data_IF_249287586783
#
_entry.id   IF_249287586783
#
_cell.length_a   1.000
_cell.length_b   1.000
_cell.length_c   1.000
_cell.angle_alpha   90.00
_cell.angle_beta   90.00
_cell.angle_gamma   90.00
#
_symmetry.space_group_name_H-M   'P 1'
#
loop_
_entity.id
_entity.type
_entity.pdbx_description
1 polymer ?
#
# COMPACT_ATOMS: atom_id res chain seq x y z
N UNK A 1 3.86 -48.46 -65.43
CA UNK A 1 4.17 -46.84 -65.90
C UNK A 1 2.77 -46.77 -64.43
N UNK A 2 3.43 -46.56 -63.05
CA UNK A 2 2.86 -46.10 -62.31
C UNK A 2 2.50 -44.83 -62.21
N UNK A 3 1.53 -43.90 -61.89
CA UNK A 3 0.99 -42.71 -61.09
C UNK A 3 1.15 -42.29 -60.31
N UNK A 4 1.93 -41.43 -59.54
CA UNK A 4 2.09 -40.99 -58.47
C UNK A 4 0.66 -39.72 -58.47
N UNK A 5 0.10 -39.96 -57.63
CA UNK A 5 -1.19 -39.27 -56.93
C UNK A 5 -0.19 -38.43 -55.70
N UNK A 6 -0.28 -36.68 -55.76
CA UNK A 6 0.27 -35.91 -55.00
C UNK A 6 -0.91 -35.52 -54.22
N UNK A 7 -1.17 -35.87 -53.52
CA UNK A 7 -1.93 -35.07 -52.43
C UNK A 7 -1.46 -33.62 -51.70
N UNK A 8 -1.96 -32.08 -52.11
CA UNK A 8 -1.91 -31.24 -51.89
C UNK A 8 -2.59 -30.92 -50.25
N UNK A 9 -1.92 -31.10 -48.86
CA UNK A 9 -2.71 -30.80 -47.80
C UNK A 9 -3.08 -29.23 -47.73
N UNK A 10 -4.40 -28.61 -48.01
CA UNK A 10 -4.03 -27.09 -47.45
C UNK A 10 -4.69 -26.96 -46.00
N UNK A 11 -3.68 -26.35 -45.49
CA UNK A 11 -3.55 -26.37 -44.06
C UNK A 11 -4.28 -24.91 -44.03
N UNK A 12 -5.96 -25.02 -43.64
CA UNK A 12 -6.44 -23.82 -43.11
C UNK A 12 -6.01 -23.11 -41.86
N UNK A 13 -5.04 -22.26 -41.73
CA UNK A 13 -4.87 -21.33 -40.45
C UNK A 13 -6.38 -20.60 -39.89
N UNK A 14 -6.94 -21.24 -39.37
CA UNK A 14 -7.77 -20.19 -38.46
C UNK A 14 -7.55 -19.29 -38.01
N UNK A 15 -7.25 -17.42 -38.12
CA UNK A 15 -6.95 -16.44 -37.65
C UNK A 15 -8.28 -16.09 -36.71
N UNK A 16 -8.06 -16.91 -35.81
CA UNK A 16 -9.20 -16.93 -34.22
C UNK A 16 -8.74 -14.98 -33.94
N UNK A 17 -9.70 -14.31 -34.83
CA UNK A 17 -9.42 -12.64 -34.64
C UNK A 17 -9.77 -12.16 -32.62
N UNK A 18 -9.12 -12.17 -32.45
CA UNK A 18 -9.64 -11.17 -30.51
C UNK A 18 -10.61 -10.24 -30.61
N UNK A 19 -11.65 -11.01 -30.81
CA UNK A 19 -12.68 -9.64 -30.63
C UNK A 19 -12.35 -8.82 -29.51
N UNK A 20 -11.96 -7.57 -29.66
CA UNK A 20 -11.57 -6.63 -28.96
C UNK A 20 -13.02 -5.85 -28.57
N UNK A 21 -13.43 -5.96 -27.09
CA UNK A 21 -14.30 -5.71 -25.96
C UNK A 21 -14.15 -3.96 -26.74
N UNK A 22 -16.01 -3.45 -27.22
CA UNK A 22 -15.86 -1.53 -26.95
C UNK A 22 -15.67 -1.46 -25.93
N UNK A 23 -14.24 -0.35 -26.12
CA UNK A 23 -14.10 0.77 -24.88
C UNK A 23 -15.58 1.30 -23.99
N UNK A 24 -16.31 1.01 -22.80
CA UNK A 24 -17.09 1.64 -21.99
C UNK A 24 -16.85 2.79 -22.00
N UNK A 25 -17.83 3.14 -21.47
CA UNK A 25 -17.69 5.20 -21.05
C UNK A 25 -16.58 5.16 -19.50
N UNK A 26 -17.21 3.91 -18.56
CA UNK A 26 -15.99 3.59 -17.43
C UNK A 26 -14.84 3.88 -18.26
N UNK A 27 -14.02 3.09 -18.76
CA UNK A 27 -13.05 3.24 -19.48
C UNK A 27 -12.95 4.32 -20.10
N UNK A 28 -13.23 5.26 -20.75
CA UNK A 28 -13.18 7.04 -21.31
C UNK A 28 -12.65 7.55 -19.86
N UNK A 29 -13.67 7.71 -18.70
CA UNK A 29 -13.20 8.21 -17.66
C UNK A 29 -11.76 7.97 -17.27
N UNK A 30 -11.93 6.13 -16.72
CA UNK A 30 -10.00 6.21 -16.16
C UNK A 30 -9.20 6.70 -17.20
N UNK A 31 -9.07 6.39 -18.63
CA UNK A 31 -8.50 7.38 -19.90
C UNK A 31 -8.10 8.78 -19.29
N UNK A 32 -9.35 9.82 -18.98
CA UNK A 32 -8.94 10.57 -18.45
C UNK A 32 -8.51 11.16 -17.58
N UNK A 33 -8.50 9.60 -16.74
CA UNK A 33 -8.11 10.58 -15.00
C UNK A 33 -6.58 9.73 -15.25
N UNK A 34 -6.23 9.09 -15.98
CA UNK A 34 -4.74 8.72 -16.09
C UNK A 34 -4.06 10.06 -16.80
N UNK A 35 -4.91 10.47 -18.14
CA UNK A 35 -4.25 11.61 -18.37
C UNK A 35 -3.70 12.87 -17.47
N UNK A 36 -5.06 13.04 -16.71
CA UNK A 36 -4.58 14.15 -15.31
C UNK A 36 -3.28 14.09 -14.45
N UNK A 37 -3.67 12.29 -14.41
CA UNK A 37 -2.28 12.13 -13.56
C UNK A 37 -1.06 12.47 -14.28
N UNK A 38 -1.17 11.79 -15.53
CA UNK A 38 -0.19 12.07 -16.26
C UNK A 38 0.47 13.40 -16.24
N UNK A 39 -0.65 14.06 -16.74
CA UNK A 39 0.13 15.69 -16.44
C UNK A 39 0.12 16.38 -15.16
N UNK A 40 0.15 16.18 -14.27
CA UNK A 40 0.79 16.28 -12.69
C UNK A 40 1.76 15.89 -12.45
N UNK A 41 1.92 14.10 -13.16
CA UNK A 41 3.43 14.22 -13.26
C UNK A 41 4.42 14.55 -13.78
N UNK A 42 3.98 14.92 -15.25
CA UNK A 42 4.64 16.03 -15.96
C UNK A 42 5.19 17.41 -15.78
N UNK A 43 4.49 17.83 -14.69
CA UNK A 43 4.78 18.84 -13.89
C UNK A 43 5.55 18.99 -12.41
N UNK A 44 5.67 17.80 -12.14
CA UNK A 44 5.96 17.16 -10.96
C UNK A 44 7.48 17.20 -10.33
N UNK A 45 7.89 17.81 -9.65
CA UNK A 45 9.46 17.88 -9.58
C UNK A 45 10.09 16.93 -8.54
N UNK A 46 10.00 15.79 -9.14
CA UNK A 46 10.72 14.42 -8.27
C UNK A 46 9.99 13.46 -9.07
N UNK A 47 10.18 11.94 -8.66
CA UNK A 47 9.39 10.87 -9.47
C UNK A 47 8.18 10.43 -8.19
N UNK A 48 6.88 10.35 -9.17
CA UNK A 48 5.75 9.83 -8.56
C UNK A 48 5.40 8.61 -9.69
N UNK A 49 4.93 7.71 -8.36
CA UNK A 49 4.32 6.75 -8.58
C UNK A 49 2.67 6.29 -7.95
N UNK A 50 1.96 5.73 -8.57
CA UNK A 50 0.49 5.98 -7.84
C UNK A 50 -0.54 4.48 -8.61
N UNK A 51 -1.41 3.67 -7.87
CA UNK A 51 -1.92 2.70 -8.21
C UNK A 51 -3.32 2.96 -7.34
N UNK A 52 -4.81 2.69 -8.03
CA UNK A 52 -5.67 2.48 -7.19
C UNK A 52 -6.28 1.21 -7.53
N UNK A 53 -6.98 0.21 -6.96
CA UNK A 53 -7.60 -0.84 -6.81
C UNK A 53 -8.97 -0.41 -6.61
N UNK A 54 -9.94 -0.56 -7.34
CA UNK A 54 -11.57 -0.45 -7.15
C UNK A 54 -11.71 -2.12 -6.20
N UNK A 55 -12.22 -1.77 -5.11
CA UNK A 55 -12.94 -2.40 -3.71
C UNK A 55 -13.50 -3.38 -4.78
N UNK A 56 -14.74 -3.13 -5.62
CA UNK A 56 -16.02 -3.40 -6.08
C UNK A 56 -15.79 -4.73 -7.12
N UNK A 57 -14.70 -4.46 -7.88
CA UNK A 57 -14.18 -5.23 -8.81
C UNK A 57 -13.01 -5.77 -9.45
N UNK A 58 -12.45 -5.14 -8.41
CA UNK A 58 -10.78 -5.39 -8.54
C UNK A 58 -9.86 -4.72 -9.69
N UNK A 59 -10.63 -3.83 -10.33
CA UNK A 59 -10.06 -3.12 -11.16
C UNK A 59 -8.40 -2.39 -10.76
N UNK A 60 -7.82 -2.30 -11.44
CA UNK A 60 -6.27 -1.36 -11.04
C UNK A 60 -6.09 -0.46 -12.06
N UNK A 61 -5.74 0.74 -11.78
CA UNK A 61 -5.14 1.85 -12.64
C UNK A 61 -4.42 2.91 -12.16
N UNK A 62 -3.18 3.60 -12.61
CA UNK A 62 -2.46 4.29 -12.02
C UNK A 62 -1.21 4.30 -12.93
N UNK A 63 -0.48 5.48 -12.78
CA UNK A 63 0.89 5.31 -13.34
C UNK A 63 2.62 5.04 -12.48
N UNK A 64 3.08 4.24 -13.44
CA UNK A 64 4.41 4.00 -12.46
C UNK A 64 4.30 3.15 -11.23
N UNK A 65 3.44 2.58 -11.42
CA UNK A 65 2.78 1.34 -10.06
C UNK A 65 3.83 0.32 -9.98
N UNK A 66 4.67 -0.02 -10.94
CA UNK A 66 5.75 -0.74 -10.94
C UNK A 66 7.13 -0.71 -10.29
N UNK A 67 7.42 0.14 -10.47
CA UNK A 67 8.54 1.40 -10.06
C UNK A 67 9.25 1.10 -8.31
N UNK A 68 10.05 0.62 -8.27
CA UNK A 68 10.95 1.12 -6.62
C UNK A 68 10.66 2.44 -6.16
N UNK A 69 10.18 2.63 -4.41
CA UNK A 69 10.03 3.35 -4.14
C UNK A 69 10.62 3.27 -2.76
N UNK A 70 11.31 4.27 -2.24
CA UNK A 70 11.33 3.69 -0.87
C UNK A 70 10.46 4.10 0.05
N UNK A 71 9.88 2.81 1.15
CA UNK A 71 8.75 2.89 1.52
C UNK A 71 8.41 3.97 2.62
N UNK A 72 10.08 4.50 4.02
CA UNK A 72 10.14 4.76 5.06
C UNK A 72 9.01 4.46 5.93
N UNK A 73 7.82 5.18 6.58
CA UNK A 73 6.65 4.57 7.53
C UNK A 73 5.97 3.92 6.88
N UNK A 74 5.50 3.51 5.53
CA UNK A 74 4.55 2.78 5.35
C UNK A 74 4.85 1.20 5.03
N UNK A 75 6.09 0.71 5.38
CA UNK A 75 6.81 -0.49 5.76
C UNK A 75 6.20 -0.94 7.06
N UNK A 76 5.60 -0.28 7.52
CA UNK A 76 4.85 -0.82 9.00
C UNK A 76 3.66 -1.34 8.56
N UNK A 77 3.16 -1.37 7.44
CA UNK A 77 1.77 -2.40 6.97
C UNK A 77 2.31 -3.62 6.54
N UNK A 78 3.33 -4.14 6.00
CA UNK A 78 3.65 -5.86 5.69
C UNK A 78 4.16 -6.19 7.45
N UNK A 79 5.01 -5.32 8.54
CA UNK A 79 5.63 -5.71 9.72
C UNK A 79 3.86 -5.81 10.80
N UNK A 80 2.77 -4.63 10.26
CA UNK A 80 1.72 -5.30 10.99
C UNK A 80 1.30 -6.40 11.03
N UNK A 81 0.73 -6.57 9.41
CA UNK A 81 0.56 -8.22 8.60
C UNK A 81 1.11 -8.91 9.51
N UNK A 82 2.44 -9.27 9.15
CA UNK A 82 3.28 -10.30 9.87
C UNK A 82 2.91 -10.73 11.35
N UNK A 83 2.85 -9.68 12.36
CA UNK A 83 2.39 -9.39 13.71
C UNK A 83 1.11 -10.48 14.39
N UNK A 84 0.35 -9.82 13.35
CA UNK A 84 -1.00 -10.65 13.38
C UNK A 84 -0.87 -12.07 13.11
N UNK A 85 0.16 -12.31 11.63
CA UNK A 85 0.03 -14.02 11.37
C UNK A 85 0.79 -14.55 12.70
N UNK A 86 1.96 -14.04 12.89
CA UNK A 86 2.83 -14.69 13.80
C UNK A 86 1.66 -15.00 15.16
N UNK A 87 1.06 -14.12 15.71
CA UNK A 87 0.31 -14.21 16.66
C UNK A 87 -1.09 -15.20 16.87
N UNK A 88 -1.44 -15.46 15.51
CA UNK A 88 -2.32 -16.90 15.14
C UNK A 88 -1.63 -17.66 15.42
N UNK A 89 -0.41 -18.25 15.00
CA UNK A 89 0.54 -18.96 14.61
C UNK A 89 1.00 -19.41 16.23
N UNK A 90 0.86 -18.53 17.09
CA UNK A 90 0.78 -18.76 18.75
C UNK A 90 2.16 -18.58 19.05
N UNK A 91 2.73 -17.74 18.27
CA UNK A 91 4.11 -17.25 18.95
C UNK A 91 3.89 -16.44 19.84
N UNK A 92 2.93 -15.75 20.15
CA UNK A 92 3.03 -14.62 21.25
C UNK A 92 1.27 -14.37 21.19
N UNK A 93 0.84 -13.93 22.32
CA UNK A 93 -0.80 -13.04 22.37
C UNK A 93 -0.79 -12.09 22.10
N UNK A 94 -1.40 -11.07 21.68
CA UNK A 94 -1.72 -9.65 22.02
C UNK A 94 -1.87 -9.36 22.99
N UNK A 95 -1.76 -9.71 23.76
CA UNK A 95 -2.14 -9.26 25.31
C UNK A 95 -0.54 -9.63 26.69
N UNK A 96 0.41 -10.26 25.79
CA UNK A 96 1.84 -10.20 26.58
C UNK A 96 2.49 -9.22 26.50
N UNK A 97 3.20 -9.25 27.53
CA UNK A 97 3.58 -8.16 27.92
C UNK A 97 5.06 -8.13 27.45
N UNK A 98 5.56 -7.09 26.89
CA UNK A 98 7.15 -6.89 26.48
C UNK A 98 7.36 -5.84 27.26
N UNK A 99 8.67 -5.71 27.55
CA UNK A 99 9.27 -4.96 27.89
C UNK A 99 10.87 -3.98 26.76
N UNK A 100 10.94 -3.11 26.71
CA UNK A 100 11.50 -2.20 25.68
C UNK A 100 12.59 -1.30 27.19
N UNK A 101 13.75 -1.70 27.15
CA UNK A 101 14.92 -1.10 27.98
C UNK A 101 15.42 0.11 27.28
N UNK A 102 15.87 1.42 27.69
CA UNK A 102 16.02 2.58 27.52
C UNK A 102 17.55 2.38 26.46
N UNK A 103 17.73 1.69 25.95
CA UNK A 103 19.24 1.64 25.05
C UNK A 103 18.42 0.66 23.82
N UNK A 104 17.57 0.39 23.97
CA UNK A 104 16.14 -0.20 22.73
C UNK A 104 15.89 1.22 21.92
N UNK A 105 15.73 2.20 22.46
CA UNK A 105 15.70 3.91 22.14
C UNK A 105 15.99 3.82 20.88
N UNK A 106 15.17 4.39 20.05
CA UNK A 106 15.75 5.06 18.43
C UNK A 106 14.84 6.45 18.15
N UNK A 107 15.80 7.35 18.07
CA UNK A 107 14.98 8.89 17.52
C UNK A 107 14.02 8.95 16.86
N UNK A 108 13.64 10.01 15.69
CA UNK A 108 12.82 10.02 14.59
C UNK A 108 11.39 10.17 15.15
N UNK A 109 10.50 9.56 14.54
CA UNK A 109 8.71 9.45 15.09
C UNK A 109 8.89 8.46 16.61
N UNK A 110 7.63 9.05 17.07
CA UNK A 110 7.15 8.50 18.07
C UNK A 110 7.05 8.70 19.17
N UNK A 111 6.64 8.56 20.38
CA UNK A 111 6.34 8.95 22.03
C UNK A 111 7.43 7.97 22.99
N UNK A 112 7.74 6.92 22.26
CA UNK A 112 8.26 5.87 23.56
C UNK A 112 9.75 6.39 23.68
N UNK A 113 10.82 6.86 23.16
CA UNK A 113 12.22 7.14 23.15
C UNK A 113 11.86 8.69 24.23
N UNK A 114 10.98 9.23 24.24
CA UNK A 114 10.70 10.17 26.00
C UNK A 114 10.25 8.93 27.17
N UNK A 115 9.75 8.16 26.95
CA UNK A 115 9.11 7.57 27.62
C UNK A 115 10.03 6.64 28.55
N UNK A 116 10.98 6.30 27.76
CA UNK A 116 12.42 5.33 27.88
C UNK A 116 13.54 6.48 28.27
N UNK A 117 13.15 7.61 28.45
CA UNK A 117 13.81 8.36 29.20
C UNK A 117 13.98 8.14 31.07
N UNK A 118 12.93 7.95 31.41
CA UNK A 118 13.02 7.62 32.75
C UNK A 118 12.81 6.44 33.32
N UNK A 119 13.08 5.28 32.38
CA UNK A 119 13.22 3.57 32.40
C UNK A 119 12.81 2.95 31.33
N UNK A 120 12.74 1.59 32.03
CA UNK A 120 11.87 0.56 31.26
C UNK A 120 10.67 0.73 30.70
N UNK A 121 10.06 0.33 29.52
CA UNK A 121 8.46 0.36 29.22
C UNK A 121 8.12 -0.86 29.41
N UNK A 122 7.18 -1.10 29.61
CA UNK A 122 6.62 -2.45 29.47
C UNK A 122 5.37 -1.76 28.84
N UNK A 123 4.69 -2.94 27.53
CA UNK A 123 3.14 -2.65 27.02
C UNK A 123 2.82 -3.96 26.86
N UNK A 124 1.47 -3.92 26.23
CA UNK A 124 1.42 -5.64 25.57
C UNK A 124 1.87 -5.42 24.15
N UNK A 125 1.56 -6.50 23.48
CA UNK A 125 2.04 -6.30 22.37
C UNK A 125 0.83 -5.85 21.14
N UNK A 126 -0.41 -5.96 21.56
CA UNK A 126 -1.54 -4.96 20.79
C UNK A 126 -1.36 -3.05 20.78
N UNK A 127 -0.83 -3.01 22.35
CA UNK A 127 -0.28 -1.51 22.49
C UNK A 127 1.02 -1.31 21.70
N UNK A 128 2.05 -2.10 21.82
CA UNK A 128 3.17 -2.46 20.59
C UNK A 128 2.92 -1.68 19.33
N UNK A 129 1.62 -2.53 18.48
CA UNK A 129 1.44 -2.50 17.55
C UNK A 129 0.60 -0.80 17.09
N UNK A 130 -0.18 -0.99 17.96
CA UNK A 130 -0.90 0.73 18.14
C UNK A 130 -0.03 1.87 17.92
N UNK A 131 1.43 1.69 18.72
CA UNK A 131 2.33 2.51 18.75
C UNK A 131 2.90 2.46 17.45
N UNK A 132 3.08 1.67 16.54
CA UNK A 132 3.74 1.60 15.71
C UNK A 132 2.73 2.06 14.94
N UNK A 133 1.50 2.40 14.20
CA UNK A 133 0.85 2.62 13.30
C UNK A 133 0.39 3.69 13.39
N UNK A 134 -0.09 4.32 15.02
CA UNK A 134 -1.11 5.72 15.42
C UNK A 134 0.13 6.91 15.32
N UNK A 135 1.56 7.18 16.10
CA UNK A 135 2.05 7.29 16.09
C UNK A 135 3.70 7.17 15.46
N UNK A 136 3.63 6.38 14.42
CA UNK A 136 4.59 5.88 13.84
C UNK A 136 5.80 5.50 14.46
N UNK A 137 5.91 5.30 15.66
CA UNK A 137 6.85 4.97 16.57
C UNK A 137 7.36 4.36 15.96
N UNK A 138 9.12 4.59 15.72
CA UNK A 138 10.59 4.06 15.49
C UNK A 138 10.56 2.40 16.70
N UNK A 139 10.44 2.96 17.93
CA UNK A 139 11.10 2.16 19.46
C UNK A 139 10.11 0.66 18.69
N UNK A 140 8.64 0.94 18.91
CA UNK A 140 7.92 0.48 18.96
C UNK A 140 8.29 -0.86 17.31
N UNK A 141 8.05 -0.38 16.42
CA UNK A 141 8.33 -0.40 14.98
C UNK A 141 9.49 -1.32 15.44
N UNK A 142 10.95 -1.18 16.18
CA UNK A 142 12.04 -1.67 15.81
C UNK A 142 11.84 -3.53 16.79
N UNK A 143 10.95 -3.08 17.87
CA UNK A 143 10.64 -4.53 18.62
C UNK A 143 9.38 -5.47 17.68
N UNK A 144 8.73 -4.75 17.17
CA UNK A 144 7.82 -5.06 16.74
C UNK A 144 8.87 -6.75 15.44
N UNK A 145 9.39 -5.73 14.79
CA UNK A 145 10.33 -6.46 14.00
C UNK A 145 11.35 -7.55 14.03
N UNK A 146 11.72 -7.52 15.95
CA UNK A 146 12.04 -8.37 16.69
C UNK A 146 11.27 -9.88 16.40
N UNK A 147 9.87 -9.37 17.03
CA UNK A 147 8.66 -10.39 17.42
C UNK A 147 8.76 -10.77 16.02
N UNK A 148 8.00 -10.37 15.11
CA UNK A 148 7.74 -10.95 13.82
C UNK A 148 9.07 -11.36 13.36
N UNK A 149 10.32 -11.07 13.06
CA UNK A 149 11.31 -11.67 12.64
C UNK A 149 11.38 -10.79 11.04
N UNK A 150 12.13 -10.00 10.86
CA UNK A 150 12.52 -9.19 9.11
C UNK A 150 12.28 -10.22 8.03
N UNK A 151 13.27 -11.78 8.69
CA UNK A 151 13.32 -12.65 7.67
C UNK A 151 11.80 -13.00 6.95
N UNK A 152 11.13 -12.98 8.20
CA UNK A 152 9.53 -13.57 8.16
C UNK A 152 8.63 -12.66 7.22
N UNK A 153 9.01 -11.28 7.56
CA UNK A 153 8.10 -10.62 7.25
C UNK A 153 8.38 -10.53 5.41
N UNK A 154 9.47 -10.49 4.74
CA UNK A 154 9.85 -10.61 3.37
C UNK A 154 9.32 -11.97 2.66
N UNK A 155 9.59 -13.07 3.83
CA UNK A 155 8.91 -15.01 3.10
C UNK A 155 7.32 -14.40 3.39
N UNK A 156 6.72 -13.65 3.84
CA UNK A 156 4.93 -13.18 3.83
C UNK A 156 4.67 -12.82 2.30
N UNK A 157 5.78 -11.72 2.30
CA UNK A 157 5.67 -10.73 1.17
C UNK A 157 5.80 -11.70 -0.09
N UNK A 158 7.00 -12.67 -0.60
CA UNK A 158 7.53 -13.49 -1.28
C UNK A 158 5.98 -14.59 -1.04
N UNK A 159 5.43 -15.11 -0.34
CA UNK A 159 4.13 -15.56 -0.57
C UNK A 159 3.14 -15.06 -1.40
N UNK A 160 2.74 -13.82 -1.14
CA UNK A 160 1.93 -13.20 -1.61
C UNK A 160 1.99 -12.85 -2.98
N UNK A 161 3.36 -12.91 -3.16
CA UNK A 161 3.97 -12.90 -4.73
C UNK A 161 4.33 -11.02 -4.86
N UNK A 162 4.34 -10.48 -4.01
CA UNK A 162 4.98 -9.31 -3.55
C UNK A 162 6.55 -9.47 -3.47
N UNK A 163 7.17 -9.49 -4.55
CA UNK A 163 8.49 -9.48 -4.57
C UNK A 163 9.67 -8.41 -4.40
N UNK A 164 8.98 -7.11 -4.76
CA UNK A 164 9.94 -5.98 -4.85
C UNK A 164 9.97 -5.25 -3.28
N UNK A 165 8.41 -5.83 -2.44
CA UNK A 165 8.22 -5.14 -1.32
C UNK A 165 9.80 -5.66 -0.24
N UNK A 166 9.89 -4.92 0.32
CA UNK A 166 11.16 -5.44 0.83
C UNK A 166 12.00 -5.11 2.36
N UNK A 167 11.55 -5.81 3.49
CA UNK A 167 12.31 -4.84 4.70
C UNK A 167 13.49 -5.47 4.93
N UNK A 168 14.32 -3.85 4.51
CA UNK A 168 16.06 -4.69 4.81
C UNK A 168 17.26 -4.16 6.01
N UNK A 169 16.26 -2.84 6.66
CA UNK A 169 16.77 -2.46 7.84
C UNK A 169 15.48 -2.01 8.92
N UNK A 170 16.29 -1.86 10.15
CA UNK A 170 15.31 -1.98 11.10
C UNK A 170 15.37 -0.04 10.85
N UNK A 171 14.67 0.61 11.31
CA UNK A 171 14.34 2.43 11.51
C UNK A 171 15.57 2.46 12.51
N UNK A 172 15.69 3.93 12.00
CA UNK A 172 16.81 4.74 12.36
C UNK A 172 18.25 4.04 11.69
N UNK A 173 18.26 2.60 11.44
CA UNK A 173 19.66 2.53 10.61
C UNK A 173 20.58 2.66 9.75
N UNK A 174 21.07 3.88 10.29
CA UNK A 174 21.96 5.02 9.37
C UNK A 174 22.97 4.08 8.89
N UNK A 175 23.44 2.82 9.46
CA UNK A 175 25.04 2.35 8.82
C UNK A 175 24.04 1.37 7.56
N UNK A 176 23.44 0.92 7.43
CA UNK A 176 22.37 0.37 6.64
C UNK A 176 21.87 1.32 5.46
N UNK A 177 21.57 2.65 5.58
CA UNK A 177 21.31 3.77 4.78
C UNK A 177 22.92 4.10 3.97
N UNK A 178 23.56 4.38 4.55
CA UNK A 178 24.87 4.48 3.96
C UNK A 178 25.22 3.21 3.20
N UNK A 179 24.86 2.16 2.95
CA UNK A 179 25.10 1.23 2.42
C UNK A 179 24.30 0.70 1.04
N UNK A 180 22.70 1.60 1.17
CA UNK A 180 21.81 1.63 0.44
C UNK A 180 20.65 0.84 0.27
N UNK A 181 20.94 0.07 1.80
CA UNK A 181 19.70 -0.71 2.12
C UNK A 181 18.56 0.30 2.33
N UNK A 182 17.82 -0.05 1.52
CA UNK A 182 16.31 1.12 2.02
C UNK A 182 15.30 -0.07 1.64
N UNK A 183 14.06 0.29 2.59
CA UNK A 183 13.16 -0.55 2.95
C UNK A 183 12.41 -0.35 1.33
N UNK A 184 11.99 -0.89 1.00
CA UNK A 184 11.27 -0.41 -0.83
C UNK A 184 10.15 -1.13 -1.04
N UNK A 185 9.07 -0.66 -1.86
CA UNK A 185 8.37 -1.74 -2.48
C UNK A 185 7.94 -0.80 -3.85
N UNK A 186 7.00 -0.72 -4.40
CA UNK A 186 6.07 -0.15 -5.71
C UNK A 186 4.28 -0.07 -5.02
N UNK A 187 4.54 0.75 -5.94
CA UNK A 187 2.47 1.21 -5.39
C UNK A 187 1.86 0.21 -5.28
N UNK A 188 1.48 -0.71 -6.91
CA UNK A 188 1.38 -1.74 -7.35
C UNK A 188 1.31 -3.10 -5.91
N UNK A 189 2.39 -3.14 -5.54
CA UNK A 189 2.00 -4.53 -4.34
C UNK A 189 2.12 -3.83 -2.64
N UNK A 190 2.13 -2.70 -2.49
CA UNK A 190 1.62 -1.85 -1.44
C UNK A 190 0.30 -1.63 -1.47
N UNK A 191 -0.65 -1.83 -2.78
CA UNK A 191 -2.17 -1.61 -2.78
C UNK A 191 -2.81 -2.53 -2.91
N UNK A 192 -1.57 -3.85 -3.55
CA UNK A 192 -2.56 -5.06 -3.18
C UNK A 192 -2.60 -6.20 -2.05
N UNK A 193 -1.24 -5.28 -1.00
CA UNK A 193 -0.87 -5.97 0.17
C UNK A 193 -2.40 -5.16 1.05
N UNK A 194 -2.42 -3.91 1.11
CA UNK A 194 -4.09 -3.41 1.46
C UNK A 194 -5.27 -3.80 1.04
N UNK A 195 -5.46 -4.33 -0.13
CA UNK A 195 -6.56 -5.11 -0.64
C UNK A 195 -6.83 -6.38 0.36
N UNK A 196 -5.38 -7.12 0.19
CA UNK A 196 -5.55 -8.37 0.95
C UNK A 196 -6.00 -8.08 2.13
N UNK A 197 -5.23 -7.01 2.79
CA UNK A 197 -5.54 -6.92 4.25
C UNK A 197 -7.46 -6.51 4.54
N UNK A 198 -7.99 -5.57 3.57
CA UNK A 198 -9.40 -5.40 3.53
C UNK A 198 -10.32 -6.39 3.44
N UNK A 199 -10.08 -7.52 2.35
CA UNK A 199 -10.45 -8.63 2.01
C UNK A 199 -10.60 -9.88 3.01
N UNK A 200 -9.87 -9.76 4.05
CA UNK A 200 -9.53 -10.57 4.96
C UNK A 200 -8.55 -12.02 4.45
N UNK A 201 -8.16 -11.97 3.57
CA UNK A 201 -7.33 -12.92 2.75
C UNK A 201 -5.86 -13.13 3.60
N UNK A 202 -5.41 -11.81 4.12
CA UNK A 202 -4.09 -11.84 4.77
C UNK A 202 -4.20 -12.99 6.16
N UNK A 203 -4.64 -13.01 7.04
CA UNK A 203 -4.78 -13.46 8.17
C UNK A 203 -5.81 -14.05 8.30
N UNK A 204 -6.78 -13.37 8.77
CA UNK A 204 -8.09 -14.01 9.13
C UNK A 204 -8.94 -12.37 9.21
N UNK A 205 -10.75 -12.33 8.77
CA UNK A 205 -11.22 -11.50 8.80
C UNK A 205 -11.38 -10.01 10.53
N UNK A 206 -10.94 -11.19 11.13
CA UNK A 206 -10.92 -10.62 12.53
C UNK A 206 -9.31 -9.46 12.82
N UNK A 207 -8.64 -10.46 12.19
CA UNK A 207 -7.00 -9.53 12.29
C UNK A 207 -7.18 -8.28 11.19
N UNK A 208 -8.04 -8.44 9.83
CA UNK A 208 -8.10 -7.75 8.73
C UNK A 208 -8.95 -6.49 9.31
N UNK A 209 -9.90 -6.32 10.28
CA UNK A 209 -10.59 -5.56 11.05
C UNK A 209 -9.88 -4.76 12.03
N UNK A 210 -9.09 -5.44 12.61
CA UNK A 210 -8.26 -5.46 13.89
C UNK A 210 -7.40 -3.94 13.06
N UNK A 211 -6.51 -4.76 11.97
CA UNK A 211 -5.77 -3.72 11.43
C UNK A 211 -6.33 -2.77 10.57
N UNK A 212 -7.24 -2.93 9.94
CA UNK A 212 -8.22 -1.65 9.43
C UNK A 212 -8.36 -0.50 10.31
N UNK A 213 -8.87 -0.68 11.53
CA UNK A 213 -9.30 0.21 12.64
C UNK A 213 -8.20 0.67 13.15
N UNK A 214 -6.48 0.07 13.17
CA UNK A 214 -5.43 0.61 13.32
C UNK A 214 -4.74 2.04 12.48
N UNK A 215 -5.41 1.35 11.06
CA UNK A 215 -5.28 2.64 10.15
C UNK A 215 -5.81 3.33 9.92
N UNK A 216 -7.31 3.26 10.50
CA UNK A 216 -8.29 4.79 10.88
C UNK A 216 -7.47 6.06 11.67
N UNK A 217 -6.50 5.53 12.63
CA UNK A 217 -5.92 6.22 13.22
C UNK A 217 -5.35 7.13 13.07
N UNK A 218 -4.83 6.77 11.46
CA UNK A 218 -3.55 7.86 10.93
C UNK A 218 -4.44 8.85 10.39
N UNK A 219 -3.71 10.01 10.23
CA UNK A 219 -4.57 11.35 9.47
C UNK A 219 -3.28 11.69 8.59
N UNK A 220 -3.08 11.44 7.03
CA UNK A 220 -2.60 12.05 6.33
C UNK A 220 -2.71 12.68 5.07
N UNK A 221 -1.82 12.37 4.21
CA UNK A 221 -2.02 13.64 2.76
C UNK A 221 -3.63 13.40 2.27
N UNK A 222 -3.99 11.98 2.21
CA UNK A 222 -4.63 11.40 1.62
C UNK A 222 -6.69 11.80 2.39
N UNK A 223 -6.59 12.27 3.60
CA UNK A 223 -7.67 13.06 4.13
C UNK A 223 -7.70 14.34 3.94
N UNK A 224 -6.74 15.13 3.61
CA UNK A 224 -6.56 16.77 2.99
C UNK A 224 -6.72 16.52 1.15
N UNK A 225 -7.19 14.84 0.74
CA UNK A 225 -7.48 15.42 -0.21
C UNK A 225 -8.89 14.78 -0.85
N UNK A 226 -9.20 14.82 0.72
CA UNK A 226 -10.71 13.79 0.56
C UNK A 226 -11.62 15.37 1.24
N UNK A 227 -13.44 15.13 0.68
CA UNK A 227 -14.41 15.54 1.58
C UNK A 227 -14.39 15.25 3.28
N UNK A 228 -14.72 15.92 4.23
CA UNK A 228 -14.70 16.39 5.60
C UNK A 228 -15.23 14.58 5.55
N UNK A 229 -16.23 14.39 5.81
CA UNK A 229 -17.27 12.81 5.49
C UNK A 229 -16.41 11.75 5.26
N UNK A 230 -15.26 11.61 4.43
CA UNK A 230 -14.83 10.49 3.90
C UNK A 230 -13.87 9.98 4.45
N UNK A 231 -14.10 9.02 5.18
CA UNK A 231 -12.89 8.21 6.34
C UNK A 231 -11.98 7.49 5.20
N UNK A 232 -11.00 7.40 6.13
CA UNK A 232 -9.44 6.71 5.65
C UNK A 232 -9.14 5.67 6.31
N UNK A 233 -8.31 4.27 6.06
CA UNK A 233 -7.65 4.20 6.74
C UNK A 233 -6.16 3.75 6.04
N UNK A 234 -4.91 4.79 6.85
CA UNK A 234 -3.49 4.84 5.75
C UNK A 234 -2.36 4.41 6.38
N UNK A 235 -1.73 4.46 6.01
CA UNK A 235 -0.17 4.67 6.54
C UNK A 235 0.63 5.78 5.75
N UNK A 236 1.22 6.69 6.44
CA UNK A 236 1.77 8.07 6.01
C UNK A 236 3.34 6.99 6.21
N UNK A 237 4.55 7.49 5.03
CA UNK A 237 6.14 7.69 4.97
C UNK A 237 6.79 8.86 4.81
N UNK A 238 7.50 9.41 5.52
CA UNK A 238 8.53 10.34 5.63
C UNK A 238 9.81 10.20 5.80
N UNK A 239 10.70 10.47 4.52
CA UNK A 239 12.17 10.84 4.51
C UNK A 239 12.30 11.70 3.71
N UNK A 240 13.74 12.41 4.27
CA UNK A 240 14.45 13.72 3.53
C UNK A 240 14.36 13.56 1.95
N UNK A 241 13.59 13.99 1.19
CA UNK A 241 13.15 13.87 -0.08
C UNK A 241 12.09 12.61 -0.67
N UNK A 242 11.74 12.08 0.11
CA UNK A 242 10.35 10.98 -0.16
C UNK A 242 9.58 10.99 0.14
N UNK A 243 8.30 10.81 -0.03
CA UNK A 243 7.09 10.96 0.91
C UNK A 243 6.15 9.59 -0.26
N UNK A 244 5.49 8.74 0.99
CA UNK A 244 4.49 8.15 0.32
C UNK A 244 3.52 7.92 1.49
N UNK A 245 1.74 7.29 0.78
CA UNK A 245 1.28 6.71 1.80
C UNK A 245 -0.06 6.07 0.98
N UNK A 246 0.20 4.75 1.93
CA UNK A 246 -0.94 3.90 1.08
C UNK A 246 -1.99 3.42 2.03
N UNK A 247 -3.40 2.89 1.31
CA UNK A 247 -4.41 3.18 2.20
C UNK A 247 -5.79 2.30 1.64
N UNK A 248 -6.83 2.73 2.29
CA UNK A 248 -8.03 2.69 1.58
C UNK A 248 -9.02 3.72 1.96
N UNK A 249 -9.57 4.65 0.61
CA UNK A 249 -10.58 5.16 0.73
C UNK A 249 -11.96 4.37 1.09
N UNK A 250 -13.08 4.85 2.05
CA UNK A 250 -14.07 4.49 2.26
C UNK A 250 -15.34 4.79 1.65
N UNK A 251 -15.68 5.30 0.27
CA UNK A 251 -16.38 6.19 -0.48
C UNK A 251 -17.36 5.24 -0.51
N UNK A 252 -18.96 5.47 0.13
CA UNK A 252 -20.01 4.75 -0.14
C UNK A 252 -20.11 4.15 -1.42
N UNK A 253 -21.12 3.12 -1.71
CA UNK A 253 -20.58 2.16 -2.65
C UNK A 253 -19.98 1.86 -3.43
N UNK A 254 -18.37 2.48 -3.20
CA UNK A 254 -17.34 2.21 -4.34
C UNK A 254 -16.05 3.10 -3.79
N UNK A 255 -15.99 1.51 -2.42
CA UNK A 255 -14.28 1.81 -1.39
C UNK A 255 -13.22 1.63 -2.23
N UNK A 256 -12.03 2.14 -2.43
CA UNK A 256 -11.00 1.88 -2.96
C UNK A 256 -9.49 1.92 -2.37
N UNK A 257 -8.59 1.41 -2.60
CA UNK A 257 -7.32 0.97 -2.31
C UNK A 257 -6.61 2.25 -3.24
N UNK A 258 -5.77 3.68 -2.59
CA UNK A 258 -5.31 4.22 -3.23
C UNK A 258 -3.25 3.82 -2.32
N UNK A 259 -2.33 4.18 -3.62
CA UNK A 259 -0.83 3.88 -2.83
C UNK A 259 -0.39 4.95 -3.43
N UNK A 260 0.38 6.25 -3.50
CA UNK A 260 0.84 6.83 -3.77
C UNK A 260 2.59 7.11 -2.98
N UNK A 261 3.45 7.33 -4.04
CA UNK A 261 4.46 7.16 -3.88
C UNK A 261 5.62 8.03 -4.23
N UNK A 262 6.40 8.67 -3.99
CA UNK A 262 7.24 9.72 -4.42
C UNK A 262 8.68 10.18 -3.92
N UNK A 263 9.58 10.21 -4.89
CA UNK A 263 11.25 10.52 -4.35
C UNK A 263 11.67 11.01 -5.31
N UNK A 264 12.70 11.99 -4.68
CA UNK A 264 13.53 12.91 -5.13
C UNK A 264 12.51 14.31 -5.22
N UNK A 265 11.88 14.69 -4.04
CA UNK A 265 11.27 15.29 -3.90
C UNK A 265 11.58 16.64 -2.96
N UNK A 266 11.20 17.86 -3.33
CA UNK A 266 11.18 19.10 -2.16
C UNK A 266 9.75 18.98 -1.39
N UNK A 267 10.32 19.56 -0.11
CA UNK A 267 9.06 18.65 1.13
C UNK A 267 8.01 20.15 0.62
N UNK A 268 8.12 21.06 0.19
CA UNK A 268 7.13 21.99 0.17
C UNK A 268 5.82 21.85 -0.38
N UNK A 269 5.91 20.42 -1.35
CA UNK A 269 4.47 20.04 -2.33
C UNK A 269 4.37 18.52 -2.42
N UNK A 270 4.20 18.17 -1.20
CA UNK A 270 3.78 16.66 -0.90
C UNK A 270 2.56 16.36 -2.11
N UNK A 271 2.44 14.88 -2.89
CA UNK A 271 1.97 14.68 -3.90
C UNK A 271 0.36 14.23 -3.45
N UNK A 272 0.62 13.65 -2.43
CA UNK A 272 -0.45 12.91 -2.13
C UNK A 272 -1.55 13.79 -1.73
N UNK A 273 -2.16 14.41 -1.46
CA UNK A 273 -3.56 15.21 -1.61
C UNK A 273 -4.05 15.78 -2.32
N UNK A 274 -3.24 15.75 -3.71
CA UNK A 274 -3.78 16.17 -5.25
C UNK A 274 -3.88 14.78 -6.32
N UNK A 275 -2.67 13.90 -5.98
CA UNK A 275 -3.43 12.64 -6.51
C UNK A 275 -4.59 12.00 -5.56
N UNK A 276 -4.60 12.06 -4.28
CA UNK A 276 -5.82 11.47 -3.60
C UNK A 276 -7.21 12.54 -4.76
N UNK A 277 -7.26 13.47 -4.88
CA UNK A 277 -8.23 14.17 -4.80
C UNK A 277 -8.81 14.03 -6.42
N UNK A 278 -7.29 13.45 -7.63
CA UNK A 278 -7.69 13.55 -8.69
C UNK A 278 -8.53 12.26 -9.06
N UNK A 279 -7.74 10.91 -8.40
CA UNK A 279 -8.72 9.71 -8.34
C UNK A 279 -9.56 9.37 -7.47
N UNK A 280 -10.09 10.73 -6.30
CA UNK A 280 -11.38 10.42 -5.70
C UNK A 280 -12.43 11.02 -6.52
N UNK A 281 -12.14 11.73 -7.85
CA UNK A 281 -13.16 12.23 -8.17
C UNK A 281 -13.58 11.46 -9.45
N UNK A 282 -12.54 10.59 -9.73
CA UNK A 282 -12.68 9.15 -10.87
C UNK A 282 -14.10 7.96 -9.70
N UNK A 283 -13.34 7.79 -8.90
CA UNK A 283 -14.48 6.52 -7.95
C UNK A 283 -15.56 7.47 -7.88
N UNK A 284 -16.01 8.67 -7.07
CA UNK A 284 -17.17 9.33 -6.93
C UNK A 284 -18.07 9.39 -7.73
N UNK A 285 -17.60 9.93 -9.34
CA UNK A 285 -18.33 9.75 -10.48
C UNK A 285 -19.04 8.23 -10.92
N UNK A 286 -18.11 6.70 -10.68
CA UNK A 286 -18.46 6.09 -10.74
C UNK A 286 -19.49 5.63 -10.02
N UNK A 287 -19.23 6.32 -8.66
CA UNK A 287 -20.19 5.37 -7.25
C UNK A 287 -21.48 6.22 -7.81
N UNK A 288 -21.52 7.72 -8.23
CA UNK A 288 -22.82 8.42 -8.50
C UNK A 288 -23.57 7.89 -9.62
N UNK A 289 -23.40 6.77 -10.12
CA UNK A 289 -23.87 6.76 -11.79
C UNK A 289 -24.08 5.47 -12.15
N UNK A 290 -24.87 4.86 -13.05
CA UNK A 290 -24.89 3.62 -13.86
C UNK A 290 -23.78 2.99 -14.78
N UNK A 291 -23.89 2.47 -15.35
CA UNK A 291 -22.92 1.84 -16.21
C UNK A 291 -22.64 3.06 -17.41
N UNK A 292 -24.44 3.87 -18.06
CA UNK A 292 -24.60 4.46 -18.88
C UNK A 292 -24.27 5.90 -18.72
N UNK A 293 -23.52 6.33 -17.22
CA UNK A 293 -23.47 7.57 -16.50
C UNK A 293 -24.48 8.60 -16.46
N UNK A 294 -25.55 7.76 -16.48
CA UNK A 294 -26.52 8.71 -15.32
C UNK A 294 -26.77 8.51 -14.38
N UNK A 295 -26.81 9.95 -13.36
CA UNK A 295 -26.64 10.16 -12.01
C UNK A 295 -27.58 9.15 -11.68
N UNK A 296 -27.20 8.28 -10.50
CA UNK A 296 -28.31 7.63 -9.32
C UNK A 296 -28.70 9.08 -8.43
N UNK A 297 -29.97 8.88 -8.19
CA UNK A 297 -30.76 9.87 -7.41
C UNK A 297 -31.03 9.68 -6.03
#
# INVERSE_FOLDING_TARGET
>A
MARMLRFVSFVCLALAGVARAQPTLSDLLESKTLAELGHFDEGFDGALGVTAIDLTNGRTMGIHGDTLFPQASVIKIPILARMYQAARAGKFTLDERVTIEPREAVGGSGRLQERLKSGAVTLTVRELMAAMIEWSDNTATNKCIGLAGMDEVNRMMDGLGLRHTRLRRKMMDSAAVARGEENVSTPDEMARLVEAIYRGKLVDEAASREMVELLKEVSGGMREGLPLDIETASKTGELPGARGETGIVFLEGRPFVLSVMSAFIDDRRPPVPEVTRIVYRYFEKLAGANAWGNRLR
#
